data_IF_616224747710
#
_entry.id   IF_616224747710
#
_cell.length_a   1.000
_cell.length_b   1.000
_cell.length_c   1.000
_cell.angle_alpha   90.00
_cell.angle_beta   90.00
_cell.angle_gamma   90.00
#
_symmetry.space_group_name_H-M   'P 1'
#
loop_
_entity.id
_entity.type
_entity.pdbx_description
1 polymer ?
#
# COMPACT_ATOMS: atom_id res chain seq x y z
N UNK A 1 6.20 -10.10 -3.70
CA UNK A 1 5.41 -10.43 -5.23
C UNK A 1 6.57 -11.19 -6.24
N UNK A 2 5.86 -11.99 -7.15
CA UNK A 2 6.39 -12.68 -7.65
C UNK A 2 7.01 -12.47 -9.10
N UNK A 3 7.47 -12.52 -9.87
CA UNK A 3 7.74 -12.01 -11.47
C UNK A 3 6.36 -11.92 -12.42
N UNK A 4 5.69 -12.79 -12.23
CA UNK A 4 4.57 -12.36 -13.06
C UNK A 4 3.83 -10.99 -12.75
N UNK A 5 3.41 -11.01 -11.37
CA UNK A 5 3.03 -9.79 -10.89
C UNK A 5 3.57 -8.32 -10.86
N UNK A 6 4.71 -8.81 -10.93
CA UNK A 6 5.93 -7.73 -10.85
C UNK A 6 5.35 -6.96 -12.61
N UNK A 7 5.36 -8.08 -13.52
CA UNK A 7 5.71 -7.48 -14.66
C UNK A 7 4.30 -6.56 -14.88
N UNK A 8 2.92 -7.06 -14.13
CA UNK A 8 1.82 -6.86 -14.59
C UNK A 8 1.74 -5.21 -13.93
N UNK A 9 1.75 -5.00 -12.79
CA UNK A 9 2.08 -3.75 -12.10
C UNK A 9 3.01 -2.94 -13.39
N UNK A 10 4.28 -3.53 -13.04
CA UNK A 10 4.72 -2.37 -14.48
C UNK A 10 3.98 -1.89 -15.33
N UNK A 11 3.18 -2.83 -16.43
CA UNK A 11 2.62 -2.79 -17.41
C UNK A 11 1.68 -1.66 -16.82
N UNK A 12 0.80 -1.92 -15.97
CA UNK A 12 -0.22 -0.82 -15.51
C UNK A 12 0.50 0.45 -15.45
N UNK A 13 1.66 0.67 -14.82
CA UNK A 13 2.53 1.72 -14.73
C UNK A 13 2.74 2.83 -16.15
N UNK A 14 3.53 1.63 -17.29
CA UNK A 14 3.83 1.66 -18.22
C UNK A 14 2.61 2.90 -18.92
N UNK A 15 1.79 1.97 -19.16
CA UNK A 15 0.29 2.52 -19.89
C UNK A 15 -0.55 2.94 -19.69
N UNK A 16 -1.07 3.64 -18.19
CA UNK A 16 -1.46 4.32 -17.80
C UNK A 16 -0.70 5.90 -17.56
N UNK A 17 0.25 5.83 -16.99
CA UNK A 17 1.17 6.88 -16.66
C UNK A 17 1.35 7.57 -15.50
N UNK A 18 2.63 7.79 -15.05
CA UNK A 18 2.80 7.98 -13.46
C UNK A 18 2.07 9.18 -13.24
N UNK A 19 1.52 10.25 -13.61
CA UNK A 19 0.44 11.23 -12.71
C UNK A 19 -0.66 10.43 -12.63
N UNK A 20 -1.24 9.66 -13.56
CA UNK A 20 -2.67 9.18 -13.24
C UNK A 20 -2.40 8.52 -12.48
N UNK A 21 -1.71 7.35 -11.59
CA UNK A 21 -1.07 6.35 -11.10
C UNK A 21 -1.03 7.27 -9.68
N UNK A 22 -0.42 8.45 -9.46
CA UNK A 22 -0.49 9.41 -8.23
C UNK A 22 -1.90 9.44 -8.08
N UNK A 23 -2.67 9.59 -8.66
CA UNK A 23 -3.79 10.16 -8.42
C UNK A 23 -4.46 8.54 -7.40
N UNK A 24 -4.56 7.56 -8.08
CA UNK A 24 -5.02 6.64 -7.75
C UNK A 24 -4.64 6.21 -6.25
N UNK A 25 -3.59 6.17 -5.67
CA UNK A 25 -2.70 6.03 -4.73
C UNK A 25 -3.65 7.07 -4.34
N UNK A 26 -3.45 8.24 -4.03
CA UNK A 26 -4.46 9.08 -3.25
C UNK A 26 -5.72 8.36 -3.41
N UNK A 27 -6.34 8.48 -4.14
CA UNK A 27 -7.80 7.76 -3.68
C UNK A 27 -8.07 6.49 -3.27
N UNK A 28 -7.24 5.29 -3.14
CA UNK A 28 -6.88 3.99 -2.52
C UNK A 28 -6.62 4.38 -1.50
N UNK A 29 -5.87 5.06 -0.98
CA UNK A 29 -5.73 5.59 0.50
C UNK A 29 -6.79 6.56 1.35
N UNK A 30 -7.31 6.94 0.40
CA UNK A 30 -8.37 7.46 1.03
C UNK A 30 -9.62 6.39 1.39
N UNK A 31 -9.68 5.87 0.46
CA UNK A 31 -10.88 4.54 0.99
C UNK A 31 -10.34 3.75 1.77
N UNK A 32 -9.19 3.53 2.18
CA UNK A 32 -8.74 2.70 3.21
C UNK A 32 -9.04 3.27 4.56
N UNK A 33 -8.59 4.80 4.61
CA UNK A 33 -8.87 5.58 5.40
C UNK A 33 -10.23 5.59 6.12
N UNK A 34 -11.34 5.99 5.45
CA UNK A 34 -12.61 5.86 5.23
C UNK A 34 -13.08 4.54 5.63
N UNK A 35 -12.14 3.20 5.51
CA UNK A 35 -13.20 1.90 5.82
C UNK A 35 -12.69 1.99 7.21
N UNK A 36 -11.12 2.35 7.81
CA UNK A 36 -10.98 1.97 9.05
C UNK A 36 -11.30 3.02 10.11
N UNK A 37 -11.72 4.29 9.54
CA UNK A 37 -12.64 4.90 10.35
C UNK A 37 -14.04 4.80 10.67
N UNK A 38 -14.38 4.21 9.38
CA UNK A 38 -15.95 3.50 10.08
C UNK A 38 -15.74 2.02 10.83
N UNK A 39 -14.29 1.22 10.84
CA UNK A 39 -14.44 0.58 11.51
C UNK A 39 -13.99 0.81 12.99
N UNK A 40 -13.19 2.15 13.28
CA UNK A 40 -13.19 2.92 14.72
C UNK A 40 -14.26 3.01 15.26
N UNK A 41 -15.30 3.85 14.34
CA UNK A 41 -16.51 4.34 15.08
C UNK A 41 -17.53 3.34 15.40
N UNK A 42 -17.19 1.78 15.12
CA UNK A 42 -18.80 0.77 15.22
C UNK A 42 -19.93 1.42 14.02
N UNK A 43 -19.64 1.43 13.25
CA UNK A 43 -20.35 1.65 12.02
C UNK A 43 -20.88 0.36 11.54
N UNK A 44 -21.85 0.08 10.88
CA UNK A 44 -22.17 -0.93 10.52
C UNK A 44 -21.45 -1.30 8.57
N UNK A 45 -21.05 -0.50 7.85
CA UNK A 45 -20.70 -0.88 6.71
C UNK A 45 -19.24 -0.74 7.40
N UNK A 46 -18.56 -0.08 8.56
CA UNK A 46 -17.23 -1.08 8.84
C UNK A 46 -16.64 -2.14 9.07
N UNK A 47 -16.51 -2.68 8.20
CA UNK A 47 -16.44 -4.47 8.13
C UNK A 47 -15.20 -4.67 7.65
N UNK A 48 -14.52 -6.09 8.57
CA UNK A 48 -13.40 -6.49 8.27
C UNK A 48 -13.54 -6.78 6.90
N UNK A 49 -14.11 -6.96 5.78
CA UNK A 49 -13.95 -7.13 4.86
C UNK A 49 -13.87 -6.05 3.73
N UNK A 50 -13.97 -5.06 4.11
CA UNK A 50 -14.70 -3.49 3.35
C UNK A 50 -12.65 -3.41 3.44
N UNK A 51 -12.40 -3.34 4.70
CA UNK A 51 -10.53 -3.20 5.42
C UNK A 51 -9.82 -3.94 4.65
N UNK A 52 -9.81 -5.48 4.18
CA UNK A 52 -8.98 -5.98 3.58
C UNK A 52 -9.28 -5.92 2.33
N UNK A 53 -10.33 -5.55 1.50
CA UNK A 53 -10.64 -4.85 -0.34
C UNK A 53 -9.35 -4.12 -0.12
N UNK A 54 -9.78 -2.79 0.86
CA UNK A 54 -8.83 -1.40 0.88
C UNK A 54 -7.46 -1.73 0.83
N UNK A 55 -7.31 -2.69 1.85
CA UNK A 55 -5.10 -2.70 1.84
C UNK A 55 -5.34 -3.95 0.43
N UNK A 56 -6.00 -4.65 0.15
CA UNK A 56 -5.08 -5.16 -0.64
C UNK A 56 -4.95 -4.15 -2.11
N UNK A 57 -5.61 -3.12 -2.53
CA UNK A 57 -5.70 -2.25 -3.34
C UNK A 57 -4.47 -1.12 -3.39
N UNK A 58 -4.68 -0.46 -1.94
CA UNK A 58 -3.80 0.27 -1.39
C UNK A 58 -1.92 -0.29 -1.59
N UNK A 59 -1.96 -1.53 -0.74
CA UNK A 59 -0.64 -2.42 -0.67
C UNK A 59 0.03 -2.84 -2.67
N UNK A 60 -1.21 -2.79 -4.00
CA UNK A 60 -1.00 -2.47 -5.01
C UNK A 60 -0.50 -1.55 -5.95
N UNK A 61 -1.12 -0.50 -5.11
CA UNK A 61 -0.88 1.11 -5.77
C UNK A 61 0.82 1.40 -4.86
N UNK A 62 0.90 0.71 -3.89
CA UNK A 62 2.01 1.21 -3.10
C UNK A 62 3.23 0.39 -3.82
N UNK A 63 3.32 -1.35 -4.68
CA UNK A 63 3.89 -1.89 -4.59
C UNK A 63 4.37 -1.03 -6.46
N UNK A 64 3.15 -0.76 -6.94
CA UNK A 64 2.98 0.09 -8.49
C UNK A 64 4.10 1.42 -8.67
N UNK A 65 3.78 2.27 -7.12
CA UNK A 65 4.93 3.44 -7.25
C UNK A 65 6.61 2.87 -6.89
N UNK A 66 6.51 1.72 -6.24
CA UNK A 66 8.10 1.47 -5.67
C UNK A 66 8.68 1.17 -6.87
N UNK A 67 8.02 0.01 -7.46
CA UNK A 67 8.96 -0.76 -9.25
C UNK A 67 9.26 0.80 -9.98
N UNK A 68 8.22 2.12 -10.09
CA UNK A 68 8.39 2.84 -10.70
C UNK A 68 9.98 3.90 -10.04
N UNK A 69 9.53 4.40 -8.84
CA UNK A 69 10.51 4.92 -7.85
C UNK A 69 12.21 4.01 -7.56
N UNK A 70 11.92 3.18 -7.13
CA UNK A 70 12.92 2.16 -7.08
C UNK A 70 12.63 1.15 -6.15
N UNK A 71 12.56 -0.06 -6.74
CA UNK A 71 12.11 -1.27 -5.75
C UNK A 71 13.37 -1.31 -5.07
N UNK A 72 14.17 -1.57 -5.24
CA UNK A 72 15.37 -2.42 -4.07
C UNK A 72 15.65 -1.28 -2.84
N UNK A 73 15.69 0.21 -3.58
CA UNK A 73 15.58 1.32 -2.16
C UNK A 73 14.21 1.01 -1.49
N UNK A 74 13.07 0.79 -1.80
CA UNK A 74 11.72 0.79 -1.09
C UNK A 74 12.62 -0.24 -0.33
N UNK A 75 13.09 -1.32 -0.53
CA UNK A 75 12.71 -2.68 0.28
C UNK A 75 13.73 -2.45 1.40
N UNK A 76 14.90 -1.93 1.11
CA UNK A 76 15.99 -1.64 1.81
C UNK A 76 15.59 -0.57 3.02
N UNK A 77 14.43 0.50 2.77
CA UNK A 77 14.25 1.56 3.49
C UNK A 77 12.75 0.45 4.51
N UNK A 78 11.95 0.00 4.09
CA UNK A 78 10.97 -1.01 4.74
C UNK A 78 11.91 -1.82 5.59
N UNK A 79 13.09 -2.71 5.43
CA UNK A 79 14.00 -3.90 6.52
C UNK A 79 14.40 -2.47 7.73
N UNK A 80 15.01 -1.90 7.36
CA UNK A 80 15.80 -0.71 8.22
C UNK A 80 14.78 -0.14 9.15
N UNK A 81 12.98 0.30 8.70
CA UNK A 81 12.04 0.56 9.37
C UNK A 81 11.82 -0.02 10.41
N UNK A 82 11.82 -1.71 9.58
CA UNK A 82 11.03 -2.50 10.69
C UNK A 82 11.91 -2.71 12.04
N UNK A 83 13.40 -3.03 11.53
CA UNK A 83 14.64 -2.98 12.37
C UNK A 83 14.53 -1.93 12.91
N UNK A 84 14.46 -0.99 13.16
CA UNK A 84 13.82 0.28 14.25
C UNK A 84 12.91 0.54 15.04
N UNK A 85 11.91 -0.18 14.98
CA UNK A 85 10.36 -0.89 15.25
C UNK A 85 11.03 -1.63 16.21
N UNK A 86 11.27 -3.27 16.00
CA UNK A 86 11.86 -4.10 16.73
C UNK A 86 12.46 -3.50 18.04
N UNK A 87 13.73 -2.89 17.76
CA UNK A 87 14.55 -2.32 18.51
C UNK A 87 14.19 -1.12 19.81
N UNK A 88 12.72 -0.62 19.30
CA UNK A 88 12.19 0.18 19.53
C UNK A 88 10.88 -0.53 21.16
N UNK A 89 10.50 -1.81 20.14
CA UNK A 89 9.64 -2.64 21.44
C UNK A 89 10.19 -3.76 22.27
N UNK A 90 11.71 -3.43 22.33
CA UNK A 90 12.68 -3.87 23.02
C UNK A 90 12.86 -2.98 23.91
N UNK A 91 12.63 -2.15 23.89
CA UNK A 91 13.45 -1.21 25.10
C UNK A 91 11.79 -0.85 25.90
N UNK A 92 11.05 -1.16 25.33
CA UNK A 92 9.49 -0.74 26.10
C UNK A 92 8.89 -1.65 26.78
#
# INVERSE_FOLDING_TARGET
>A
MNSDQARTLQEAVDRYGLPSQILMVSEEAGELLSALGKYARGRQEGTKEAIITELADVSIMVEQMALHFGYAEYIEERDRKIQRLKERLQKS
#
